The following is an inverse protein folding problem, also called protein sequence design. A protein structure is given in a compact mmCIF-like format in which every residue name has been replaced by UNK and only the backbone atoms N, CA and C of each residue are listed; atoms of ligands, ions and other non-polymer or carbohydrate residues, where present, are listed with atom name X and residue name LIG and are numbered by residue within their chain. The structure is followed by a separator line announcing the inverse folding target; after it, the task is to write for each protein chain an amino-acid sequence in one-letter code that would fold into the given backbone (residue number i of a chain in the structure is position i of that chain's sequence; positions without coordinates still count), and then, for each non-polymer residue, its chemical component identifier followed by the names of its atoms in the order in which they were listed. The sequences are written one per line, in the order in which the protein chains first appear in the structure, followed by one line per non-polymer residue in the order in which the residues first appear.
data_IF_959400093700
#
_entry.id   IF_959400093700
#
_cell.length_a   1.000
_cell.length_b   1.000
_cell.length_c   1.000
_cell.angle_alpha   90.00
_cell.angle_beta   90.00
_cell.angle_gamma   90.00
#
_symmetry.space_group_name_H-M   'P 1'
#
loop_
_entity.id
_entity.type
_entity.pdbx_description
1 polymer ?
#
# COMPACT_ATOMS: atom_id res chain seq x y z
N UNK A 1 -6.38 -24.43 -14.56
CA UNK A 1 -7.20 -22.71 -14.25
C UNK A 1 -8.41 -22.81 -13.76
N UNK A 2 -8.14 -22.10 -12.45
CA UNK A 2 -8.95 -20.96 -12.33
C UNK A 2 -8.72 -19.96 -11.95
N UNK A 3 -8.97 -18.72 -12.09
CA UNK A 3 -8.12 -17.35 -11.07
C UNK A 3 -8.73 -16.84 -9.76
N UNK A 4 -7.87 -17.52 -9.18
CA UNK A 4 -8.25 -16.54 -7.63
C UNK A 4 -7.74 -15.32 -8.07
N UNK A 5 -8.68 -14.01 -8.14
CA UNK A 5 -8.93 -12.93 -8.08
C UNK A 5 -9.42 -12.60 -6.56
N UNK A 6 -8.14 -12.87 -5.25
CA UNK A 6 -8.57 -12.58 -4.03
C UNK A 6 -8.71 -10.89 -3.93
N UNK A 7 -10.01 -10.57 -4.09
CA UNK A 7 -10.10 -9.38 -3.70
C UNK A 7 -9.01 -8.81 -2.75
N UNK A 8 -8.48 -7.48 -2.94
CA UNK A 8 -7.75 -7.13 -1.44
C UNK A 8 -8.80 -6.18 -0.96
N UNK A 9 -8.47 -6.33 -0.23
CA UNK A 9 -9.45 -5.99 1.35
C UNK A 9 -9.18 -4.55 1.25
N UNK A 10 -10.02 -3.79 0.80
CA UNK A 10 -9.91 -2.27 0.74
C UNK A 10 -10.24 -1.59 1.96
N UNK A 11 -8.80 -1.54 2.77
CA UNK A 11 -8.62 -0.95 4.06
C UNK A 11 -8.86 0.69 3.78
N UNK A 12 -9.90 1.09 3.40
CA UNK A 12 -10.49 2.06 2.65
C UNK A 12 -10.41 3.32 4.12
N UNK A 13 -9.60 4.75 4.00
CA UNK A 13 -9.62 5.12 5.10
C UNK A 13 -9.20 4.67 6.73
N UNK A 14 -7.41 4.47 6.51
CA UNK A 14 -6.75 4.50 7.47
C UNK A 14 -6.89 5.72 8.90
N UNK A 15 -7.98 6.49 8.95
CA UNK A 15 -8.20 7.57 9.78
C UNK A 15 -8.30 7.20 10.95
N UNK A 16 -7.27 6.66 11.74
CA UNK A 16 -7.51 6.43 12.94
C UNK A 16 -7.25 8.55 13.78
N UNK A 17 -8.51 8.83 13.82
CA UNK A 17 -8.01 10.33 14.59
C UNK A 17 -8.51 10.07 15.64
N UNK A 18 -6.47 10.25 16.54
CA UNK A 18 -6.34 10.22 17.79
C UNK A 18 -6.27 11.93 17.96
N UNK A 19 -7.52 12.57 18.88
CA UNK A 19 -7.59 13.59 19.27
C UNK A 19 -6.15 14.40 20.48
N UNK A 20 -5.44 15.03 19.57
CA UNK A 20 -4.25 15.73 21.08
C UNK A 20 -3.63 16.71 20.43
N UNK A 21 -4.15 17.83 21.26
CA UNK A 21 -3.67 19.00 21.34
C UNK A 21 -1.86 19.50 20.50
N UNK A 22 -2.68 20.18 18.96
CA UNK A 22 -1.51 21.05 18.59
C UNK A 22 -0.25 20.68 18.17
N UNK A 23 0.37 19.33 18.23
CA UNK A 23 1.07 18.80 17.15
C UNK A 23 0.78 18.39 15.69
N UNK A 24 1.30 18.42 14.72
CA UNK A 24 0.93 18.12 13.35
C UNK A 24 1.16 16.27 13.88
N UNK A 25 -0.16 15.99 13.64
CA UNK A 25 -0.24 14.38 13.36
C UNK A 25 0.12 14.07 12.19
N UNK A 26 1.14 13.37 13.09
CA UNK A 26 2.17 12.40 11.99
C UNK A 26 1.23 11.45 11.15
N UNK A 27 1.39 11.43 10.25
CA UNK A 27 1.02 10.61 9.15
C UNK A 27 1.01 8.61 9.67
N UNK A 28 -0.57 8.12 10.64
CA UNK A 28 -0.24 6.54 10.34
C UNK A 28 0.78 6.06 10.04
N UNK A 29 1.49 5.03 10.56
CA UNK A 29 1.97 3.89 9.90
C UNK A 29 1.54 3.27 9.16
N UNK A 30 1.43 2.76 8.27
CA UNK A 30 1.20 1.87 6.91
C UNK A 30 1.44 0.73 7.44
N UNK A 31 0.67 -0.24 7.62
CA UNK A 31 0.82 -2.00 8.32
C UNK A 31 0.44 -2.53 6.50
N UNK A 32 1.41 -3.20 5.94
CA UNK A 32 1.29 -4.25 4.78
C UNK A 32 0.73 -5.00 5.46
N UNK A 33 -0.07 -5.87 4.59
CA UNK A 33 -0.66 -7.30 4.57
C UNK A 33 0.51 -8.29 3.81
N UNK A 34 0.50 -9.72 4.58
CA UNK A 34 1.51 -10.57 4.29
C UNK A 34 1.62 -10.42 2.29
N UNK A 35 0.33 -10.43 1.63
CA UNK A 35 0.36 -10.38 0.69
C UNK A 35 0.84 -9.26 -0.21
N UNK A 36 0.48 -8.25 0.30
CA UNK A 36 1.23 -6.94 -0.05
C UNK A 36 2.31 -6.79 -0.15
N UNK A 37 3.20 -7.66 1.36
CA UNK A 37 4.64 -7.78 0.81
C UNK A 37 5.27 -8.36 0.12
N UNK A 38 5.10 -9.74 0.13
CA UNK A 38 4.79 -10.85 -1.37
C UNK A 38 5.25 -10.23 -2.57
N UNK A 39 3.86 -9.13 -3.12
CA UNK A 39 3.80 -8.57 -4.27
C UNK A 39 4.89 -7.52 -4.37
N UNK A 40 5.27 -6.54 -3.18
CA UNK A 40 6.31 -5.95 -3.50
C UNK A 40 7.75 -6.61 -3.53
N UNK A 41 7.76 -7.43 -2.83
CA UNK A 41 9.24 -8.15 -2.65
C UNK A 41 9.28 -8.74 -4.20
N UNK A 42 7.92 -9.10 -4.67
CA UNK A 42 8.47 -10.26 -6.28
C UNK A 42 8.61 -8.96 -7.08
N UNK A 43 7.72 -7.99 -6.90
CA UNK A 43 7.96 -6.68 -7.88
C UNK A 43 9.83 -6.15 -7.82
N UNK A 44 9.89 -5.89 -6.65
CA UNK A 44 11.58 -5.60 -6.32
C UNK A 44 12.65 -6.61 -6.86
N UNK A 45 12.29 -7.80 -6.56
CA UNK A 45 13.15 -8.46 -7.37
C UNK A 45 13.56 -8.44 -9.07
N UNK A 46 12.33 -7.85 -9.72
CA UNK A 46 12.42 -7.55 -11.03
C UNK A 46 12.96 -6.26 -11.49
N UNK A 47 12.30 -5.21 -10.77
CA UNK A 47 12.85 -4.33 -10.63
C UNK A 47 12.76 -3.00 -9.45
N UNK A 48 13.94 -2.96 -9.28
CA UNK A 48 14.55 -2.46 -7.36
C UNK A 48 13.95 -1.03 -7.85
N UNK A 49 13.60 -0.18 -8.85
CA UNK A 49 13.36 1.17 -8.96
C UNK A 49 12.26 1.62 -9.93
N UNK A 50 10.81 0.93 -9.44
CA UNK A 50 10.15 1.66 -10.36
C UNK A 50 9.81 3.33 -10.84
N UNK A 51 9.59 3.75 -12.23
CA UNK A 51 9.36 4.54 -12.68
C UNK A 51 8.07 5.20 -11.47
N UNK A 52 8.03 6.79 -11.65
CA UNK A 52 6.48 7.05 -11.37
C UNK A 52 5.56 6.88 -11.18
N UNK A 53 5.16 6.52 -12.97
CA UNK A 53 4.14 5.88 -13.15
C UNK A 53 3.72 4.70 -12.80
N UNK A 54 4.46 3.61 -13.06
CA UNK A 54 4.79 2.44 -12.70
C UNK A 54 4.86 2.17 -11.13
N UNK A 55 5.51 3.04 -10.25
CA UNK A 55 4.72 2.97 -9.09
C UNK A 55 3.54 3.21 -8.42
N UNK A 56 2.89 4.53 -9.10
CA UNK A 56 0.99 4.97 -9.29
C UNK A 56 0.23 3.20 -9.57
N UNK A 57 0.73 2.73 -10.55
CA UNK A 57 -0.13 1.81 -10.90
C UNK A 57 0.18 0.35 -10.09
N UNK A 58 1.18 0.40 -9.14
CA UNK A 58 1.48 -1.07 -8.36
C UNK A 58 0.56 -0.38 -6.63
N UNK A 59 1.14 0.86 -6.28
CA UNK A 59 0.25 0.80 -5.30
C UNK A 59 -1.60 1.23 -5.71
N UNK A 60 -1.76 1.73 -6.84
CA UNK A 60 -2.97 1.03 -7.18
C UNK A 60 -3.62 -0.43 -6.97
N UNK A 61 -2.64 -1.38 -7.67
CA UNK A 61 -3.14 -2.78 -7.83
C UNK A 61 -3.10 -3.74 -6.17
N UNK A 62 -2.00 -2.75 -5.13
CA UNK A 62 -1.96 -3.03 -3.52
C UNK A 62 -2.95 -2.69 -3.37
N UNK A 63 -4.08 -1.73 -3.28
CA UNK A 63 -5.12 -1.00 -2.79
C UNK A 63 -4.09 0.49 -1.71
N UNK A 64 -3.08 0.57 -2.26
CA UNK A 64 -1.98 1.57 -1.71
C UNK A 64 -1.73 3.04 -2.77
N UNK A 65 -1.54 4.34 -1.79
CA UNK A 65 -1.12 5.56 -2.15
C UNK A 65 0.45 5.77 -2.78
N UNK A 66 0.57 5.83 -3.87
CA UNK A 66 1.90 5.51 -4.35
C UNK A 66 2.85 6.65 -3.70
N UNK A 67 2.72 6.72 -2.11
CA UNK A 67 3.36 7.51 -1.16
C UNK A 67 3.63 6.84 -0.24
N UNK A 68 3.13 5.50 -0.30
CA UNK A 68 2.85 4.63 0.78
C UNK A 68 4.29 3.42 0.64
#
# INVERSE_FOLDING_TARGET
MPEDHEKPAVIENGEIRLNGKGKKIRKPRTIYSSVQLQALHQRFQQTQYLALPERADLAAKLGLTQTQ
#
